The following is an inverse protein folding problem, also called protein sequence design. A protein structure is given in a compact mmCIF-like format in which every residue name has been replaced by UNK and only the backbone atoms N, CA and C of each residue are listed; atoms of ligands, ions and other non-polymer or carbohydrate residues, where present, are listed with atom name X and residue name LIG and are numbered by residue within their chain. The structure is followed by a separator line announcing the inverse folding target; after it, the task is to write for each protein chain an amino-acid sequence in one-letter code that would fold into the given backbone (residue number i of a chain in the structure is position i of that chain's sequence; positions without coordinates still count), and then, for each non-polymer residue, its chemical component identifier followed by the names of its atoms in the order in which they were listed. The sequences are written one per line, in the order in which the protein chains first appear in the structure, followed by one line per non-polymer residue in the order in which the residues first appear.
data_IF_644465453393
#
_entry.id   IF_644465453393
#
_cell.length_a   1.000
_cell.length_b   1.000
_cell.length_c   1.000
_cell.angle_alpha   90.00
_cell.angle_beta   90.00
_cell.angle_gamma   90.00
#
_symmetry.space_group_name_H-M   'P 1'
#
loop_
_entity.id
_entity.type
_entity.pdbx_description
1 polymer ?
#
# COMPACT_ATOMS: atom_id res chain seq x y z
N UNK A 1 77.41 -6.89 8.72
CA UNK A 1 77.76 -5.49 9.26
C UNK A 1 76.25 -4.88 9.19
N UNK A 2 75.91 -4.53 10.57
CA UNK A 2 74.24 -3.99 10.88
C UNK A 2 74.31 -2.77 11.09
N UNK A 3 73.49 -1.77 10.41
CA UNK A 3 72.86 -0.71 10.74
C UNK A 3 71.69 -0.22 10.33
N UNK A 4 70.66 -0.45 11.51
CA UNK A 4 70.13 1.01 12.14
C UNK A 4 69.13 1.28 11.60
N UNK A 5 67.95 1.57 11.61
CA UNK A 5 66.48 2.82 11.38
C UNK A 5 67.16 4.30 11.88
N UNK A 6 66.85 5.11 11.25
CA UNK A 6 66.65 6.79 11.61
C UNK A 6 65.09 6.84 11.02
N UNK A 7 64.17 6.66 12.19
CA UNK A 7 62.43 7.65 12.24
C UNK A 7 63.19 9.20 11.95
N UNK A 8 62.40 9.68 10.54
CA UNK A 8 61.99 10.97 10.15
C UNK A 8 60.75 10.96 9.84
N UNK A 9 60.02 12.02 10.74
CA UNK A 9 58.27 12.03 10.81
C UNK A 9 58.09 12.88 8.67
N UNK A 10 57.25 11.60 8.32
CA UNK A 10 56.04 12.18 7.34
C UNK A 10 54.62 12.65 7.61
N UNK A 11 54.64 13.85 8.17
CA UNK A 11 53.57 15.07 8.39
C UNK A 11 52.51 14.95 7.16
N UNK A 12 51.54 13.80 7.15
CA UNK A 12 51.24 13.82 6.17
C UNK A 12 49.42 13.60 6.42
N UNK A 13 48.88 14.84 6.27
CA UNK A 13 47.39 14.83 6.56
C UNK A 13 46.53 13.22 6.25
N UNK A 14 45.90 13.04 7.37
CA UNK A 14 44.86 12.47 7.16
C UNK A 14 43.58 12.98 6.87
N UNK A 15 42.98 12.78 5.87
CA UNK A 15 40.88 13.21 5.66
C UNK A 15 40.97 12.74 6.66
N UNK A 16 40.27 13.38 7.37
CA UNK A 16 38.87 12.99 8.23
C UNK A 16 37.50 13.05 7.25
N UNK A 17 37.57 11.55 7.27
CA UNK A 17 36.11 10.92 6.76
C UNK A 17 35.60 11.47 7.59
N UNK A 18 34.45 12.37 7.55
CA UNK A 18 33.24 12.56 7.95
C UNK A 18 32.23 10.84 7.68
N UNK A 19 32.73 10.71 9.26
CA UNK A 19 31.60 9.38 9.71
C UNK A 19 30.52 10.66 9.59
N UNK A 20 29.53 10.58 8.74
CA UNK A 20 28.25 10.88 8.96
C UNK A 20 27.97 9.94 9.91
N UNK A 21 27.78 10.16 10.58
CA UNK A 21 26.87 9.15 11.94
C UNK A 21 25.41 9.84 11.32
N UNK A 22 24.75 8.57 10.17
CA UNK A 22 23.80 8.07 10.06
C UNK A 22 22.73 7.81 11.53
N UNK A 23 22.69 9.23 12.19
CA UNK A 23 21.57 8.88 13.19
C UNK A 23 20.75 9.68 12.84
N UNK A 24 19.26 8.74 12.50
CA UNK A 24 17.61 9.14 12.25
C UNK A 24 17.88 8.20 11.96
N UNK A 25 17.06 7.13 12.38
CA UNK A 25 15.69 7.25 12.78
C UNK A 25 14.44 8.21 12.88
N UNK A 26 14.23 8.30 11.74
CA UNK A 26 12.91 9.25 10.91
C UNK A 26 12.52 7.83 10.52
N UNK A 27 11.14 7.70 11.18
CA UNK A 27 10.23 6.69 10.53
C UNK A 27 9.17 7.80 9.63
N UNK A 28 9.64 7.74 8.39
CA UNK A 28 9.41 8.70 7.27
C UNK A 28 7.67 8.39 7.86
N UNK A 29 6.74 9.88 7.66
CA UNK A 29 5.49 10.12 7.72
C UNK A 29 4.61 9.34 6.74
N UNK A 30 3.68 8.93 7.13
CA UNK A 30 2.63 8.34 6.05
C UNK A 30 2.17 9.86 4.71
N UNK A 31 2.00 10.68 5.20
CA UNK A 31 1.95 11.94 4.55
C UNK A 31 3.33 12.53 3.57
N UNK A 32 4.49 12.38 4.09
CA UNK A 32 5.84 12.27 3.61
C UNK A 32 6.02 11.44 2.33
N UNK A 33 5.28 10.14 2.63
CA UNK A 33 5.64 9.08 1.35
C UNK A 33 4.63 9.34 0.50
N UNK A 34 2.99 9.92 0.81
CA UNK A 34 2.85 10.21 -0.38
C UNK A 34 2.84 11.59 -0.74
N UNK A 35 3.09 12.26 -0.26
CA UNK A 35 3.71 13.80 -1.05
C UNK A 35 5.02 13.20 -2.15
N UNK A 36 6.33 12.33 -1.65
CA UNK A 36 6.96 11.66 -2.42
C UNK A 36 6.64 11.35 -3.76
N UNK A 37 5.77 10.33 -3.45
CA UNK A 37 4.73 9.20 -4.74
C UNK A 37 4.27 10.83 -5.61
N UNK A 38 3.77 11.64 -4.97
CA UNK A 38 2.92 12.57 -6.33
C UNK A 38 4.14 12.91 -6.84
N UNK A 39 4.92 13.39 -6.14
CA UNK A 39 5.70 14.39 -6.76
C UNK A 39 6.68 13.66 -7.90
N UNK A 40 7.09 12.37 -7.56
CA UNK A 40 7.93 11.68 -8.24
C UNK A 40 7.04 10.97 -9.37
N UNK A 41 6.22 11.14 -9.60
CA UNK A 41 5.29 10.74 -10.31
C UNK A 41 5.74 10.35 -11.79
N UNK A 42 5.41 9.56 -12.71
CA UNK A 42 5.85 9.22 -14.08
C UNK A 42 4.54 10.23 -14.42
N UNK A 43 4.95 11.01 -15.65
CA UNK A 43 4.09 12.44 -16.16
C UNK A 43 3.05 11.60 -16.97
N UNK A 44 2.29 10.40 -17.41
CA UNK A 44 1.61 9.30 -17.91
C UNK A 44 0.72 9.83 -16.37
N UNK A 45 0.71 9.49 -14.86
CA UNK A 45 0.02 8.87 -14.08
C UNK A 45 0.31 10.47 -12.68
N UNK A 46 0.83 11.58 -13.64
CA UNK A 46 0.88 12.86 -13.11
C UNK A 46 -0.78 13.38 -12.17
N UNK A 47 -1.71 13.71 -13.34
CA UNK A 47 -2.84 14.26 -12.93
C UNK A 47 -3.66 13.46 -11.78
N UNK A 48 -3.87 11.85 -12.28
CA UNK A 48 -4.62 11.09 -11.07
C UNK A 48 -3.81 11.21 -9.88
N UNK A 49 -2.41 10.92 -9.90
CA UNK A 49 -1.92 10.55 -8.60
C UNK A 49 -1.68 12.33 -7.51
N UNK A 50 -2.10 13.06 -8.87
CA UNK A 50 -2.60 15.15 -8.07
C UNK A 50 -3.55 14.56 -7.43
N UNK A 51 -4.59 14.03 -8.03
CA UNK A 51 -5.98 13.75 -7.43
C UNK A 51 -6.73 12.68 -6.36
N UNK A 52 -5.60 12.07 -6.43
CA UNK A 52 -5.45 10.75 -5.82
C UNK A 52 -5.32 11.35 -4.32
N UNK A 53 -3.96 12.31 -4.16
CA UNK A 53 -3.37 12.93 -3.08
C UNK A 53 -4.42 13.69 -2.64
N UNK A 54 -4.86 14.82 -2.98
CA UNK A 54 -6.25 15.57 -2.70
C UNK A 54 -6.88 14.49 -2.22
N UNK A 55 -7.91 13.20 -2.72
CA UNK A 55 -8.77 12.43 -2.01
C UNK A 55 -8.01 11.57 -0.54
N UNK A 56 -6.85 11.73 -0.67
CA UNK A 56 -6.75 10.99 0.63
C UNK A 56 -6.40 12.07 2.25
N UNK A 57 -6.27 13.21 1.57
CA UNK A 57 -6.34 14.09 2.39
C UNK A 57 -7.29 14.45 3.04
N UNK A 58 -8.18 14.27 2.22
CA UNK A 58 -9.71 14.97 2.18
C UNK A 58 -10.08 13.30 3.07
N UNK A 59 -10.25 12.25 2.93
CA UNK A 59 -10.32 10.83 3.89
C UNK A 59 -9.65 10.59 5.16
N UNK A 60 -8.35 11.54 5.06
CA UNK A 60 -7.99 11.87 6.72
C UNK A 60 -9.12 12.16 7.47
N UNK A 61 -10.02 12.61 6.65
CA UNK A 61 -10.78 13.50 8.05
C UNK A 61 -12.18 12.89 7.87
N UNK A 62 -12.24 12.21 6.94
CA UNK A 62 -13.66 11.72 6.89
C UNK A 62 -13.76 10.11 6.92
N UNK A 63 -12.71 9.71 7.13
CA UNK A 63 -12.64 8.07 6.86
C UNK A 63 -13.46 7.47 5.40
N UNK A 64 -13.18 8.25 4.89
CA UNK A 64 -14.53 7.37 3.08
C UNK A 64 -13.25 7.77 2.28
N UNK A 65 -12.87 7.08 1.14
CA UNK A 65 -11.96 7.28 0.00
C UNK A 65 -12.47 6.19 -0.92
N UNK A 66 -12.85 7.02 -1.98
CA UNK A 66 -12.94 6.77 -3.15
C UNK A 66 -11.97 6.84 -4.57
N UNK A 67 -11.25 5.79 -4.87
CA UNK A 67 -10.02 6.10 -6.11
C UNK A 67 -10.62 5.47 -7.36
N UNK A 68 -10.96 6.11 -8.67
CA UNK A 68 -10.83 5.67 -9.88
C UNK A 68 -9.75 6.53 -10.96
N UNK A 69 -9.02 5.21 -11.32
CA UNK A 69 -7.53 5.73 -12.25
C UNK A 69 -7.36 4.83 -12.97
N UNK A 70 -7.01 5.60 -14.17
CA UNK A 70 -7.10 4.18 -15.24
C UNK A 70 -5.45 3.79 -15.74
N UNK A 71 -4.36 4.58 -15.06
CA UNK A 71 -2.94 4.92 -15.21
C UNK A 71 -2.02 4.92 -14.16
N UNK A 72 -2.44 4.95 -12.78
CA UNK A 72 -2.17 4.74 -11.76
C UNK A 72 -1.76 2.93 -11.40
N UNK A 73 -0.19 3.29 -11.24
CA UNK A 73 0.04 1.64 -10.92
C UNK A 73 0.78 1.63 -9.16
N UNK A 74 0.15 2.22 -8.40
CA UNK A 74 0.30 2.08 -7.14
C UNK A 74 -0.04 2.86 -6.29
N UNK A 75 -0.52 2.89 -5.29
CA UNK A 75 -0.58 3.43 -4.04
C UNK A 75 0.00 3.29 -3.05
N UNK A 76 0.86 4.45 -2.47
CA UNK A 76 1.57 4.17 -1.13
C UNK A 76 1.35 4.02 0.20
N UNK A 77 0.13 4.70 0.45
CA UNK A 77 -0.39 4.64 1.65
C UNK A 77 -2.00 5.13 1.46
N UNK A 78 -2.90 4.26 2.71
CA UNK A 78 -3.82 4.53 2.73
C UNK A 78 -4.28 5.54 4.34
N UNK A 79 -5.16 6.01 4.56
CA UNK A 79 -5.71 7.10 6.02
C UNK A 79 -5.42 5.76 6.86
N UNK A 80 -4.67 6.13 7.83
CA UNK A 80 -5.09 4.83 9.45
C UNK A 80 -6.65 5.08 9.61
N UNK A 81 -7.21 5.79 9.69
CA UNK A 81 -8.40 6.21 10.40
C UNK A 81 -10.05 5.97 9.14
N UNK A 82 -9.44 5.09 8.40
CA UNK A 82 -10.17 4.77 6.76
C UNK A 82 -11.44 3.46 7.61
N UNK A 83 -12.78 3.76 6.91
CA UNK A 83 -13.76 2.99 7.38
C UNK A 83 -14.59 2.54 6.02
N UNK A 84 -14.32 3.39 5.15
CA UNK A 84 -14.96 3.10 3.75
C UNK A 84 -13.60 2.99 3.10
N UNK A 85 -13.48 1.61 1.86
CA UNK A 85 -12.53 1.94 0.93
C UNK A 85 -13.38 1.47 -0.74
N UNK A 86 -13.61 2.40 -1.72
CA UNK A 86 -13.83 2.04 -3.14
C UNK A 86 -12.43 2.62 -3.91
N UNK A 87 -12.11 1.08 -4.92
CA UNK A 87 -11.63 1.35 -6.33
C UNK A 87 -12.26 0.64 -6.82
N UNK A 88 -12.47 1.81 -7.67
CA UNK A 88 -13.41 1.94 -9.14
C UNK A 88 -12.82 1.66 -9.98
N UNK A 89 -12.45 1.02 -11.62
CA UNK A 89 -12.13 1.43 -12.60
C UNK A 89 -10.57 1.53 -12.87
N UNK A 90 -9.77 0.71 -11.86
CA UNK A 90 -8.40 0.76 -11.46
C UNK A 90 -7.66 0.34 -12.70
N UNK A 91 -7.76 0.46 -13.70
CA UNK A 91 -7.37 -0.94 -14.71
C UNK A 91 -5.83 -1.43 -14.25
N UNK A 92 -4.86 -0.27 -13.93
CA UNK A 92 -3.53 -0.51 -14.01
C UNK A 92 -2.56 -0.62 -13.08
N UNK A 93 -3.58 -0.67 -11.69
CA UNK A 93 -3.30 -0.35 -10.18
C UNK A 93 -2.78 -2.25 -9.76
N UNK A 94 -1.63 -2.02 -9.43
CA UNK A 94 -1.26 -3.61 -9.35
C UNK A 94 -0.68 -3.49 -7.65
N UNK A 95 -0.41 -2.43 -7.13
CA UNK A 95 -0.11 -2.56 -5.62
C UNK A 95 -0.70 -1.31 -4.83
N UNK A 96 -1.27 -2.27 -4.08
CA UNK A 96 -1.64 -1.34 -3.15
C UNK A 96 -1.65 -1.04 -1.45
N UNK A 97 -1.45 -0.79 -0.70
CA UNK A 97 -0.97 -0.82 0.43
C UNK A 97 -1.90 -1.25 1.65
N UNK A 98 -1.52 -2.00 2.61
CA UNK A 98 -1.86 -2.95 3.79
C UNK A 98 -3.46 -2.30 3.70
N UNK A 99 -4.51 -2.99 4.44
CA UNK A 99 -6.00 -2.80 4.58
C UNK A 99 -5.91 -1.91 6.21
N UNK A 100 -6.12 -0.95 5.95
CA UNK A 100 -6.22 -0.39 7.45
C UNK A 100 -7.33 -0.99 8.77
N UNK A 101 -6.84 -1.27 10.20
CA UNK A 101 -7.18 -2.47 10.86
C UNK A 101 -9.20 -1.46 11.31
N UNK A 102 -9.72 -0.47 10.50
CA UNK A 102 -10.75 0.21 10.97
C UNK A 102 -11.35 -0.01 10.14
N UNK A 103 -10.94 -0.29 8.80
CA UNK A 103 -11.73 -0.75 7.61
C UNK A 103 -12.98 -1.72 7.55
N UNK A 104 -14.17 -1.10 7.73
CA UNK A 104 -15.62 -1.91 7.90
C UNK A 104 -16.11 -1.69 6.32
N UNK A 105 -15.62 -1.19 5.15
CA UNK A 105 -16.39 -1.38 4.09
C UNK A 105 -15.19 -1.54 2.56
N UNK A 106 -15.51 -2.53 2.34
CA UNK A 106 -14.60 -2.60 1.08
C UNK A 106 -15.14 -2.57 -0.58
N UNK A 107 -15.15 -2.03 -1.60
CA UNK A 107 -15.52 -2.57 -2.80
C UNK A 107 -14.08 -2.14 -3.60
N UNK A 108 -14.05 -3.17 -4.49
CA UNK A 108 -13.15 -3.12 -5.81
C UNK A 108 -13.65 -3.88 -7.13
N UNK A 109 -14.30 -2.89 -7.48
CA UNK A 109 -14.41 -3.13 -8.92
C UNK A 109 -14.16 -2.55 -10.34
N UNK A 110 -14.56 -3.41 -11.41
CA UNK A 110 -13.91 -2.41 -12.51
C UNK A 110 -12.04 -3.05 -12.45
N UNK A 111 -11.37 -3.79 -11.25
CA UNK A 111 -10.17 -4.18 -11.51
C UNK A 111 -9.78 -5.12 -11.71
N UNK A 112 -8.46 -5.57 -12.53
CA UNK A 112 -8.41 -6.65 -12.87
C UNK A 112 -7.10 -7.33 -12.61
N UNK A 113 -6.41 -6.58 -12.09
CA UNK A 113 -4.57 -6.70 -11.40
C UNK A 113 -4.88 -6.88 -9.48
N UNK A 114 -5.29 -5.62 -8.73
CA UNK A 114 -5.76 -6.10 -7.54
C UNK A 114 -6.30 -7.23 -6.75
N UNK A 115 -5.01 -7.55 -6.17
CA UNK A 115 -4.96 -8.64 -5.01
C UNK A 115 -5.13 -8.25 -3.82
N UNK A 116 -5.78 -8.76 -3.04
CA UNK A 116 -5.80 -8.62 -1.40
C UNK A 116 -5.18 -10.15 -0.75
N UNK A 117 -4.05 -9.46 0.04
CA UNK A 117 -3.18 -10.50 0.82
C UNK A 117 -4.22 -10.75 2.08
N UNK A 118 -4.92 -10.34 3.07
CA UNK A 118 -6.07 -10.23 3.84
C UNK A 118 -6.92 -9.03 4.09
N UNK A 119 -8.21 -9.82 4.59
CA UNK A 119 -9.36 -8.10 4.60
C UNK A 119 -8.76 -8.28 6.54
N UNK A 120 -9.11 -6.87 7.41
CA UNK A 120 -9.23 -6.87 8.22
C UNK A 120 -10.19 -7.56 9.26
N UNK A 121 -9.89 -7.98 10.09
CA UNK A 121 -11.30 -8.40 11.34
C UNK A 121 -12.20 -7.47 11.68
N UNK A 122 -12.30 -6.35 11.55
CA UNK A 122 -13.27 -5.41 11.46
C UNK A 122 -14.26 -5.08 10.09
N UNK A 123 -13.48 -5.98 9.23
CA UNK A 123 -14.70 -5.44 7.52
C UNK A 123 -16.15 -6.55 7.75
N UNK A 124 -16.93 -5.54 7.42
CA UNK A 124 -18.28 -5.93 7.92
C UNK A 124 -18.68 -6.00 6.30
N UNK A 125 -18.56 -5.09 4.92
CA UNK A 125 -18.82 -4.97 3.75
C UNK A 125 -17.91 -5.55 2.99
N UNK A 126 -18.10 -6.72 1.73
CA UNK A 126 -17.19 -7.09 1.27
C UNK A 126 -18.00 -7.15 -0.15
N UNK A 127 -18.17 -6.13 -1.30
CA UNK A 127 -17.80 -6.22 -2.56
C UNK A 127 -16.76 -6.37 -3.37
N UNK A 128 -16.98 -7.57 -4.27
CA UNK A 128 -15.47 -7.83 -5.16
C UNK A 128 -15.36 -8.28 -6.36
N UNK A 129 -14.94 -7.70 -7.42
CA UNK A 129 -14.36 -8.21 -8.78
C UNK A 129 -13.16 -9.42 -8.65
N UNK A 130 -13.77 -10.85 -8.61
CA UNK A 130 -12.84 -11.89 -8.19
C UNK A 130 -11.95 -11.94 -9.55
N UNK A 131 -12.37 -11.38 -10.75
CA UNK A 131 -11.34 -11.77 -11.72
C UNK A 131 -9.85 -11.78 -11.91
N UNK A 132 -9.12 -10.68 -10.91
CA UNK A 132 -7.51 -11.14 -10.22
C UNK A 132 -7.58 -13.04 -9.81
N UNK A 133 -8.54 -13.10 -9.79
CA UNK A 133 -8.10 -14.25 -8.46
C UNK A 133 -7.93 -15.83 -9.49
N UNK A 134 -7.11 -16.25 -10.34
CA UNK A 134 -7.18 -16.84 -10.49
C UNK A 134 -6.68 -18.45 -10.40
N UNK A 135 -7.39 -19.79 -10.77
CA UNK A 135 -7.55 -20.98 -10.10
C UNK A 135 -6.11 -21.43 -9.46
N UNK A 136 -5.12 -20.73 -9.39
CA UNK A 136 -3.85 -21.21 -8.68
C UNK A 136 -3.50 -20.06 -7.74
N UNK A 137 -4.40 -18.83 -7.30
CA UNK A 137 -4.08 -18.09 -6.24
C UNK A 137 -5.25 -18.09 -5.39
N UNK A 138 -4.92 -18.48 -3.79
CA UNK A 138 -5.66 -18.38 -2.91
C UNK A 138 -5.97 -16.87 -2.48
N UNK A 139 -7.81 -17.03 -2.48
CA UNK A 139 -8.19 -16.09 -2.00
C UNK A 139 -8.20 -16.13 -0.52
N UNK A 140 -7.81 -14.88 0.19
CA UNK A 140 -7.47 -14.45 1.54
C UNK A 140 -9.04 -14.93 2.50
N UNK A 141 -9.02 -15.37 3.26
CA UNK A 141 -10.03 -15.88 4.36
C UNK A 141 -10.97 -14.60 4.46
N UNK A 142 -12.24 -14.52 4.57
CA UNK A 142 -13.37 -14.08 4.99
C UNK A 142 -13.21 -13.73 6.34
N UNK A 143 -13.13 -12.73 7.11
CA UNK A 143 -13.41 -12.29 8.58
C UNK A 143 -14.59 -13.11 9.39
N UNK A 144 -14.38 -13.24 10.45
CA UNK A 144 -15.98 -13.89 10.97
C UNK A 144 -16.24 -12.81 10.93
N UNK A 145 -16.74 -11.02 11.52
CA UNK A 145 -17.26 -10.31 11.20
C UNK A 145 -17.82 -9.58 10.08
N UNK A 146 -17.88 -10.28 8.98
CA UNK A 146 -18.29 -10.01 7.81
C UNK A 146 -19.97 -10.47 7.73
N UNK A 147 -20.78 -9.38 7.24
CA UNK A 147 -22.41 -9.26 7.27
C UNK A 147 -22.54 -9.13 5.84
N UNK A 148 -22.06 -8.95 4.97
CA UNK A 148 -22.06 -8.85 3.93
C UNK A 148 -21.25 -9.57 2.41
N UNK A 149 -21.17 -10.26 1.59
CA UNK A 149 -20.29 -10.60 1.14
C UNK A 149 -20.89 -10.45 -0.98
N UNK A 150 -20.52 -9.58 -1.38
CA UNK A 150 -21.30 -9.92 -3.36
C UNK A 150 -19.55 -10.25 -3.65
N UNK A 151 -19.72 -10.99 -4.54
CA UNK A 151 -18.60 -10.85 -5.82
C UNK A 151 -19.14 -11.31 -7.15
N UNK A 152 -18.11 -11.56 -8.23
CA UNK A 152 -18.96 -11.22 -9.66
C UNK A 152 -17.50 -11.57 -10.22
N UNK A 153 -17.13 -12.23 -11.26
CA UNK A 153 -15.98 -12.55 -12.14
C UNK A 153 -15.25 -13.77 -11.39
N UNK A 154 -15.91 -14.48 -10.29
CA UNK A 154 -14.74 -15.22 -9.82
C UNK A 154 -15.19 -17.00 -10.31
N UNK A 155 -14.42 -17.65 -10.39
CA UNK A 155 -14.08 -18.80 -10.92
C UNK A 155 -14.29 -20.08 -9.86
N UNK A 156 -13.77 -19.56 -8.86
CA UNK A 156 -15.01 -20.45 -7.53
C UNK A 156 -15.49 -19.64 -6.52
N UNK A 157 -16.29 -20.39 -5.66
CA UNK A 157 -16.31 -19.57 -4.24
C UNK A 157 -15.66 -19.81 -3.00
N UNK A 158 -14.96 -18.78 -2.69
CA UNK A 158 -14.03 -18.54 -1.14
C UNK A 158 -15.36 -19.27 0.13
N UNK A 159 -14.25 -20.26 1.01
CA UNK A 159 -15.01 -20.42 1.92
C UNK A 159 -15.63 -19.26 3.11
N UNK A 160 -17.05 -19.53 2.93
CA UNK A 160 -17.81 -18.46 4.05
C UNK A 160 -18.01 -18.27 5.07
N UNK A 161 -17.88 -17.10 5.79
CA UNK A 161 -18.28 -17.77 7.39
C UNK A 161 -19.47 -18.29 7.46
N UNK A 162 -19.49 -19.00 8.80
CA UNK A 162 -20.86 -19.97 9.23
C UNK A 162 -21.75 -18.91 8.82
N UNK A 163 -21.66 -17.97 9.40
CA UNK A 163 -23.57 -17.30 9.52
C UNK A 163 -23.68 -16.62 7.78
N UNK A 164 -23.13 -16.80 6.89
CA UNK A 164 -22.89 -16.01 5.73
C UNK A 164 -23.02 -17.50 4.68
N UNK A 165 -22.77 -18.47 5.34
CA UNK A 165 -22.88 -20.29 4.04
C UNK A 165 -24.22 -20.46 4.27
N UNK A 166 -25.22 -19.88 4.50
CA UNK A 166 -26.36 -20.08 4.70
C UNK A 166 -27.53 -19.99 3.87
N UNK A 167 -27.01 -18.82 3.39
CA UNK A 167 -27.68 -18.09 2.03
C UNK A 167 -27.73 -18.93 0.56
#
# INVERSE_FOLDING_TARGET
MTYRLKKRMKIGFQPAILQYAYTSNEATSNLELLNKWRIESPDIEKEERNSIYDKIIEANHTGSLSITAHHVTSIPVFPDNLSELNLSSCYTLESIPNLPDGLKSLTISGNQTIKISYFPDSLESLSIDMQAYEENYTFPALPYGLKSFTACYGKFLPPLPPHLSSL
#
